data_IF_487962686075
#
_entry.id   IF_487962686075
#
_cell.length_a   1.000
_cell.length_b   1.000
_cell.length_c   1.000
_cell.angle_alpha   90.00
_cell.angle_beta   90.00
_cell.angle_gamma   90.00
#
_symmetry.space_group_name_H-M   'P 1'
#
loop_
_entity.id
_entity.type
_entity.pdbx_description
1 polymer ?
2 non-polymer ?
3 non-polymer ?
4 water ?
#
# COMPACT_ATOMS: atom_id res chain seq x y z
N UNK A 2 -10.22 -14.09 -31.89
CA UNK A 2 -10.48 -15.36 -31.23
C UNK A 2 -9.25 -15.82 -30.46
N UNK A 3 -8.46 -14.85 -30.01
CA UNK A 3 -7.24 -15.15 -29.26
C UNK A 3 -7.56 -15.44 -27.80
N UNK A 4 -7.04 -16.56 -27.30
CA UNK A 4 -7.21 -16.95 -25.92
C UNK A 4 -6.15 -16.29 -25.04
N UNK A 5 -6.55 -15.92 -23.83
CA UNK A 5 -5.71 -15.26 -22.82
C UNK A 5 -5.92 -15.91 -21.47
N UNK A 6 -4.92 -15.76 -20.60
CA UNK A 6 -5.04 -16.32 -19.26
C UNK A 6 -4.41 -15.39 -18.24
N UNK A 7 -5.15 -15.07 -17.17
CA UNK A 7 -4.57 -14.37 -16.04
C UNK A 7 -3.91 -15.36 -15.11
N UNK A 8 -2.72 -15.00 -14.63
CA UNK A 8 -1.99 -15.86 -13.70
C UNK A 8 -1.15 -14.98 -12.77
N UNK A 9 -0.69 -15.57 -11.67
CA UNK A 9 0.20 -14.86 -10.77
C UNK A 9 1.58 -14.80 -11.40
N UNK A 10 2.18 -13.62 -11.42
CA UNK A 10 3.52 -13.48 -11.93
C UNK A 10 4.50 -14.20 -11.00
N UNK A 11 5.62 -14.65 -11.55
CA UNK A 11 6.63 -15.38 -10.80
C UNK A 11 8.00 -14.77 -11.08
N UNK A 12 9.02 -15.25 -10.33
CA UNK A 12 10.38 -14.82 -10.57
C UNK A 12 10.81 -15.12 -12.01
N UNK A 13 10.30 -16.22 -12.59
CA UNK A 13 10.77 -16.60 -13.92
C UNK A 13 10.31 -15.61 -14.97
N UNK A 14 9.40 -14.72 -14.60
CA UNK A 14 8.88 -13.70 -15.49
C UNK A 14 9.50 -12.34 -15.24
N UNK A 15 10.51 -12.25 -14.36
CA UNK A 15 10.97 -10.95 -13.89
C UNK A 15 11.35 -10.03 -15.03
N UNK A 16 12.19 -10.51 -15.95
CA UNK A 16 12.70 -9.63 -16.98
C UNK A 16 11.62 -9.34 -18.01
N UNK A 17 10.70 -10.26 -18.24
CA UNK A 17 9.65 -9.90 -19.18
C UNK A 17 8.70 -8.90 -18.55
N UNK A 18 8.39 -9.04 -17.24
CA UNK A 18 7.56 -8.02 -16.59
C UNK A 18 8.27 -6.69 -16.53
N UNK A 19 9.58 -6.71 -16.29
CA UNK A 19 10.26 -5.43 -16.13
C UNK A 19 10.24 -4.65 -17.44
N UNK A 20 10.33 -5.36 -18.58
CA UNK A 20 10.26 -4.69 -19.87
C UNK A 20 8.90 -4.06 -20.10
N UNK A 21 7.87 -4.66 -19.52
CA UNK A 21 6.53 -4.14 -19.72
C UNK A 21 6.26 -2.99 -18.76
N UNK A 22 6.62 -3.16 -17.48
CA UNK A 22 6.33 -2.17 -16.45
C UNK A 22 7.06 -0.87 -16.71
N UNK A 23 8.33 -0.96 -17.10
CA UNK A 23 9.22 0.20 -17.18
C UNK A 23 8.99 1.05 -18.39
N UNK A 24 8.00 0.76 -19.22
CA UNK A 24 7.91 1.65 -20.37
C UNK A 24 7.09 2.89 -20.07
N UNK A 25 6.03 2.78 -19.26
CA UNK A 25 5.23 3.95 -18.94
C UNK A 25 5.57 4.51 -17.57
N UNK A 26 6.28 3.77 -16.75
CA UNK A 26 6.52 4.07 -15.35
C UNK A 26 7.98 4.51 -15.24
N UNK A 27 8.42 4.88 -14.04
CA UNK A 27 9.76 5.43 -13.85
C UNK A 27 10.66 4.39 -13.16
N UNK A 28 11.28 3.53 -13.97
CA UNK A 28 12.22 2.54 -13.44
C UNK A 28 13.63 3.12 -13.36
N UNK A 29 14.40 2.60 -12.40
CA UNK A 29 15.74 3.07 -12.10
C UNK A 29 16.71 1.93 -11.83
N UNK A 30 16.26 0.68 -11.82
CA UNK A 30 17.06 -0.40 -11.27
C UNK A 30 16.67 -1.71 -11.93
N UNK A 31 17.62 -2.63 -12.06
CA UNK A 31 17.28 -3.99 -12.45
C UNK A 31 17.81 -4.92 -11.37
N UNK A 32 16.90 -5.65 -10.72
CA UNK A 32 17.22 -6.34 -9.48
C UNK A 32 18.03 -7.62 -9.72
N UNK A 33 18.86 -7.96 -8.74
CA UNK A 33 19.59 -9.22 -8.76
C UNK A 33 18.63 -10.37 -8.47
N UNK A 34 19.16 -11.58 -8.53
CA UNK A 34 18.31 -12.73 -8.24
C UNK A 34 17.86 -12.72 -6.80
N UNK A 35 18.71 -12.23 -5.89
CA UNK A 35 18.34 -12.20 -4.48
C UNK A 35 17.33 -11.09 -4.19
N UNK A 36 17.54 -9.89 -4.75
CA UNK A 36 16.56 -8.83 -4.51
C UNK A 36 15.21 -9.19 -5.13
N UNK A 37 15.22 -9.62 -6.40
CA UNK A 37 13.98 -10.01 -7.05
C UNK A 37 13.27 -11.12 -6.28
N UNK A 38 14.00 -12.18 -5.92
CA UNK A 38 13.42 -13.22 -5.09
C UNK A 38 12.83 -12.65 -3.81
N UNK A 39 13.52 -11.68 -3.20
CA UNK A 39 12.99 -11.09 -1.97
C UNK A 39 11.66 -10.40 -2.24
N UNK A 40 11.56 -9.65 -3.33
CA UNK A 40 10.35 -8.87 -3.54
C UNK A 40 9.17 -9.76 -3.87
N UNK A 41 9.41 -10.86 -4.58
CA UNK A 41 8.35 -11.81 -4.87
C UNK A 41 7.86 -12.55 -3.63
N UNK A 42 8.62 -12.53 -2.54
CA UNK A 42 8.23 -13.19 -1.31
C UNK A 42 7.69 -12.24 -0.25
N UNK A 43 7.41 -11.00 -0.62
CA UNK A 43 6.55 -10.18 0.21
C UNK A 43 5.11 -10.71 0.13
N UNK A 44 4.54 -11.10 1.29
CA UNK A 44 3.28 -11.84 1.27
C UNK A 44 2.03 -10.96 1.14
N UNK A 45 2.20 -9.66 0.90
CA UNK A 45 1.08 -8.76 0.57
C UNK A 45 1.06 -8.38 -0.89
N UNK A 46 2.07 -8.80 -1.64
CA UNK A 46 2.30 -8.35 -2.99
C UNK A 46 1.85 -9.46 -3.92
N UNK A 47 0.83 -9.17 -4.72
CA UNK A 47 0.21 -10.16 -5.60
C UNK A 47 0.30 -9.60 -7.02
N UNK A 48 1.41 -9.87 -7.71
CA UNK A 48 1.63 -9.43 -9.09
C UNK A 48 0.81 -10.29 -10.04
N UNK A 49 -0.12 -9.67 -10.77
CA UNK A 49 -0.89 -10.35 -11.79
C UNK A 49 -0.34 -10.03 -13.19
N UNK A 50 -0.19 -11.05 -14.04
CA UNK A 50 0.09 -10.83 -15.46
C UNK A 50 -0.99 -11.52 -16.31
N UNK A 51 -1.15 -11.02 -17.53
CA UNK A 51 -2.04 -11.62 -18.48
C UNK A 51 -1.22 -12.11 -19.66
N UNK A 52 -1.43 -13.36 -20.06
CA UNK A 52 -0.62 -14.03 -21.07
C UNK A 52 -1.49 -14.25 -22.30
N UNK A 53 -0.89 -14.13 -23.46
CA UNK A 53 -1.48 -14.61 -24.70
C UNK A 53 -1.26 -16.11 -24.74
N UNK A 54 -2.34 -16.87 -24.81
CA UNK A 54 -2.21 -18.31 -24.83
C UNK A 54 -1.59 -18.78 -26.14
N UNK A 55 -1.84 -18.04 -27.24
CA UNK A 55 -1.34 -18.43 -28.55
C UNK A 55 0.18 -18.38 -28.60
N UNK A 56 0.75 -17.19 -28.43
CA UNK A 56 2.19 -17.02 -28.17
C UNK A 56 2.38 -16.72 -26.69
N UNK A 57 3.15 -17.57 -26.02
CA UNK A 57 3.22 -17.53 -24.56
C UNK A 57 3.55 -16.20 -23.89
N UNK A 58 3.33 -15.09 -24.58
CA UNK A 58 3.86 -13.80 -24.14
C UNK A 58 3.00 -13.15 -23.06
N UNK A 59 3.66 -12.49 -22.11
CA UNK A 59 2.96 -11.64 -21.17
C UNK A 59 2.58 -10.35 -21.89
N UNK A 60 1.31 -9.97 -21.80
CA UNK A 60 0.81 -8.78 -22.46
C UNK A 60 0.16 -7.81 -21.50
N UNK A 61 0.05 -8.16 -20.24
CA UNK A 61 -0.52 -7.26 -19.27
C UNK A 61 0.07 -7.50 -17.91
N UNK A 62 -0.02 -6.47 -17.09
CA UNK A 62 0.47 -6.59 -15.73
C UNK A 62 -0.32 -5.64 -14.84
N UNK A 63 -0.50 -6.07 -13.60
CA UNK A 63 -1.08 -5.25 -12.56
C UNK A 63 -0.53 -5.76 -11.23
N UNK A 64 -0.23 -4.83 -10.34
CA UNK A 64 0.28 -5.16 -9.03
C UNK A 64 -0.83 -4.98 -8.04
N UNK A 65 -1.09 -6.02 -7.25
CA UNK A 65 -2.11 -5.94 -6.21
C UNK A 65 -1.45 -6.05 -4.84
N UNK A 66 -1.78 -5.12 -3.94
CA UNK A 66 -1.14 -5.04 -2.64
C UNK A 66 -2.17 -5.02 -1.51
N UNK A 67 -1.95 -5.87 -0.50
CA UNK A 67 -2.77 -5.92 0.70
C UNK A 67 -2.26 -4.88 1.69
N UNK A 68 -3.17 -4.11 2.27
CA UNK A 68 -2.81 -3.09 3.25
C UNK A 68 -3.44 -3.49 4.57
N UNK A 69 -2.72 -4.23 5.42
CA UNK A 69 -3.32 -4.78 6.64
C UNK A 69 -3.92 -3.70 7.53
N UNK A 70 -5.01 -4.07 8.19
CA UNK A 70 -5.73 -3.19 9.10
C UNK A 70 -6.03 -3.93 10.40
N UNK A 71 -5.95 -3.21 11.49
CA UNK A 71 -6.38 -3.68 12.78
C UNK A 71 -7.80 -3.15 12.96
N UNK A 72 -8.68 -3.98 13.45
CA UNK A 72 -10.04 -3.55 13.70
C UNK A 72 -10.96 -3.44 12.49
N UNK A 73 -10.53 -3.90 11.31
CA UNK A 73 -11.33 -3.84 10.08
C UNK A 73 -10.76 -4.82 9.07
N UNK A 74 -11.62 -5.18 8.10
CA UNK A 74 -11.16 -5.83 6.89
C UNK A 74 -9.93 -5.11 6.31
N UNK A 75 -9.00 -5.89 5.78
CA UNK A 75 -7.79 -5.32 5.18
C UNK A 75 -8.13 -4.41 4.00
N UNK A 76 -7.37 -3.34 3.84
CA UNK A 76 -7.47 -2.57 2.62
C UNK A 76 -6.58 -3.18 1.53
N UNK A 77 -6.64 -2.60 0.36
CA UNK A 77 -5.80 -3.09 -0.72
C UNK A 77 -5.60 -1.98 -1.73
N UNK A 78 -4.65 -2.19 -2.63
CA UNK A 78 -4.36 -1.22 -3.68
C UNK A 78 -3.94 -1.94 -4.95
N UNK A 79 -4.20 -1.27 -6.08
CA UNK A 79 -3.85 -1.71 -7.43
C UNK A 79 -2.84 -0.71 -7.96
N UNK A 80 -1.64 -1.17 -8.28
CA UNK A 80 -0.67 -0.26 -8.88
C UNK A 80 -0.11 -0.90 -10.14
N UNK A 81 0.35 -0.04 -11.05
CA UNK A 81 1.10 -0.48 -12.23
C UNK A 81 0.23 -1.36 -13.14
N UNK A 82 -0.91 -0.82 -13.55
CA UNK A 82 -1.71 -1.51 -14.54
C UNK A 82 -1.29 -1.04 -15.92
N UNK A 83 -0.81 -1.98 -16.74
CA UNK A 83 -0.38 -1.70 -18.11
C UNK A 83 -0.72 -2.88 -19.02
N UNK A 84 -1.23 -2.58 -20.21
CA UNK A 84 -1.44 -3.55 -21.29
C UNK A 84 -0.55 -3.16 -22.48
N UNK A 85 0.07 -4.16 -23.12
CA UNK A 85 0.93 -3.90 -24.26
C UNK A 85 0.22 -3.03 -25.29
N UNK A 86 0.93 -2.00 -25.76
CA UNK A 86 0.45 -1.05 -26.75
C UNK A 86 -0.31 -1.78 -27.87
N UNK A 87 0.21 -2.95 -28.24
CA UNK A 87 -0.42 -3.79 -29.25
C UNK A 87 -1.84 -4.20 -28.86
N UNK A 88 -2.05 -4.59 -27.60
CA UNK A 88 -3.25 -5.32 -27.21
C UNK A 88 -4.36 -4.47 -26.63
N UNK A 89 -4.19 -3.15 -26.61
CA UNK A 89 -5.12 -2.29 -25.90
C UNK A 89 -6.45 -2.16 -26.65
N UNK A 90 -7.41 -1.57 -25.95
CA UNK A 90 -8.79 -1.48 -26.41
C UNK A 90 -9.20 -2.78 -27.06
N UNK A 91 -9.22 -3.82 -26.27
CA UNK A 91 -9.74 -5.11 -26.71
C UNK A 91 -10.42 -5.76 -25.52
N UNK A 92 -10.51 -5.08 -24.38
CA UNK A 92 -11.10 -5.65 -23.19
C UNK A 92 -10.14 -6.39 -22.29
N UNK A 93 -8.82 -6.32 -22.56
CA UNK A 93 -7.91 -7.05 -21.68
C UNK A 93 -7.55 -6.24 -20.45
N UNK A 94 -7.60 -4.91 -20.55
CA UNK A 94 -7.43 -4.11 -19.35
C UNK A 94 -8.54 -4.36 -18.33
N UNK A 95 -9.78 -4.48 -18.82
CA UNK A 95 -10.90 -4.76 -17.91
C UNK A 95 -10.81 -6.18 -17.38
N UNK A 96 -10.53 -7.14 -18.25
CA UNK A 96 -10.44 -8.53 -17.86
C UNK A 96 -9.45 -8.73 -16.71
N UNK A 97 -8.27 -8.11 -16.82
CA UNK A 97 -7.25 -8.24 -15.78
C UNK A 97 -7.75 -7.69 -14.45
N UNK A 98 -8.30 -6.48 -14.48
CA UNK A 98 -8.72 -5.80 -13.25
C UNK A 98 -9.87 -6.54 -12.57
N UNK A 99 -10.83 -7.02 -13.37
CA UNK A 99 -11.97 -7.74 -12.80
C UNK A 99 -11.53 -9.02 -12.09
N UNK A 100 -10.50 -9.70 -12.60
CA UNK A 100 -10.01 -10.86 -11.86
C UNK A 100 -9.41 -10.43 -10.53
N UNK A 101 -8.63 -9.34 -10.53
CA UNK A 101 -8.04 -8.82 -9.29
C UNK A 101 -9.12 -8.39 -8.33
N UNK A 102 -10.08 -7.63 -8.83
CA UNK A 102 -11.15 -7.05 -8.02
C UNK A 102 -11.96 -8.16 -7.36
N UNK A 103 -12.16 -9.27 -8.05
CA UNK A 103 -12.87 -10.37 -7.43
C UNK A 103 -12.00 -11.12 -6.42
N UNK A 104 -10.69 -11.20 -6.64
CA UNK A 104 -9.79 -11.80 -5.66
C UNK A 104 -9.63 -10.93 -4.44
N UNK A 105 -9.71 -9.62 -4.62
CA UNK A 105 -9.65 -8.73 -3.48
C UNK A 105 -10.89 -8.90 -2.60
N UNK A 106 -12.08 -8.93 -3.23
CA UNK A 106 -13.34 -9.05 -2.49
C UNK A 106 -13.43 -10.38 -1.75
N UNK A 107 -13.26 -11.49 -2.46
CA UNK A 107 -13.63 -12.78 -1.91
C UNK A 107 -12.47 -13.73 -1.70
N UNK A 108 -11.28 -13.44 -2.20
CA UNK A 108 -10.15 -14.30 -1.88
C UNK A 108 -9.32 -13.77 -0.74
N UNK A 109 -9.17 -12.45 -0.66
CA UNK A 109 -8.39 -11.81 0.40
C UNK A 109 -9.27 -11.10 1.43
N UNK A 110 -10.58 -11.05 1.21
CA UNK A 110 -11.54 -10.48 2.17
C UNK A 110 -11.20 -9.02 2.50
N UNK A 111 -10.79 -8.28 1.47
CA UNK A 111 -10.54 -6.86 1.63
C UNK A 111 -11.84 -6.07 1.76
N UNK A 112 -11.73 -4.91 2.40
CA UNK A 112 -12.85 -4.02 2.56
C UNK A 112 -12.99 -3.04 1.42
N UNK A 113 -11.89 -2.78 0.71
CA UNK A 113 -11.87 -1.74 -0.32
C UNK A 113 -10.61 -1.92 -1.16
N UNK A 114 -10.62 -1.28 -2.31
CA UNK A 114 -9.44 -1.18 -3.16
C UNK A 114 -9.24 0.28 -3.50
N UNK A 115 -8.01 0.77 -3.29
CA UNK A 115 -7.59 2.15 -3.50
C UNK A 115 -6.67 2.22 -4.71
N UNK A 116 -6.71 3.34 -5.45
CA UNK A 116 -5.72 3.54 -6.50
C UNK A 116 -5.58 5.03 -6.83
N UNK A 117 -4.49 5.35 -7.50
CA UNK A 117 -4.30 6.68 -8.10
C UNK A 117 -4.20 6.53 -9.62
N UNK A 118 -4.85 7.43 -10.36
CA UNK A 118 -4.82 7.41 -11.82
C UNK A 118 -4.57 8.82 -12.34
N UNK A 119 -4.18 8.90 -13.61
CA UNK A 119 -3.87 10.18 -14.23
C UNK A 119 -4.40 10.28 -15.65
N UNK A 120 -4.30 9.21 -16.44
CA UNK A 120 -4.69 9.37 -17.82
C UNK A 120 -6.19 9.17 -17.96
N UNK A 121 -6.73 9.68 -19.07
CA UNK A 121 -8.17 9.58 -19.31
C UNK A 121 -8.59 8.13 -19.46
N UNK A 122 -7.93 7.34 -20.33
CA UNK A 122 -8.37 5.96 -20.55
C UNK A 122 -8.50 5.23 -19.22
N UNK A 123 -7.51 5.41 -18.35
CA UNK A 123 -7.49 4.64 -17.11
C UNK A 123 -8.69 4.99 -16.23
N UNK A 124 -8.90 6.29 -15.99
CA UNK A 124 -9.98 6.70 -15.08
C UNK A 124 -11.34 6.20 -15.57
N UNK A 125 -11.57 6.19 -16.89
CA UNK A 125 -12.83 5.66 -17.37
C UNK A 125 -12.92 4.15 -17.24
N UNK A 126 -11.78 3.45 -17.20
CA UNK A 126 -11.85 2.01 -16.98
C UNK A 126 -12.33 1.70 -15.57
N UNK A 127 -11.72 2.33 -14.55
CA UNK A 127 -12.07 1.98 -13.18
C UNK A 127 -13.40 2.56 -12.71
N UNK A 128 -13.82 3.70 -13.26
CA UNK A 128 -15.18 4.16 -12.97
C UNK A 128 -16.19 3.14 -13.49
N UNK A 129 -15.96 2.60 -14.67
CA UNK A 129 -16.79 1.51 -15.19
C UNK A 129 -16.66 0.26 -14.33
N UNK A 130 -15.74 0.21 -13.38
CA UNK A 130 -15.68 -0.90 -12.45
C UNK A 130 -15.90 -0.43 -11.02
N UNK A 131 -16.82 0.52 -10.87
CA UNK A 131 -17.37 0.90 -9.58
C UNK A 131 -16.32 1.51 -8.66
N UNK A 132 -15.25 2.07 -9.24
CA UNK A 132 -14.36 2.92 -8.50
C UNK A 132 -14.94 4.32 -8.50
N UNK A 133 -14.97 4.96 -7.34
CA UNK A 133 -15.52 6.29 -7.24
C UNK A 133 -14.42 7.24 -6.78
N UNK A 134 -14.50 8.48 -7.25
CA UNK A 134 -13.49 9.47 -6.91
C UNK A 134 -13.60 9.82 -5.43
N UNK A 135 -12.47 9.91 -4.75
CA UNK A 135 -12.46 10.13 -3.31
C UNK A 135 -12.29 11.60 -2.94
N UNK A 136 -11.56 12.36 -3.76
CA UNK A 136 -11.25 13.78 -3.49
C UNK A 136 -10.45 13.94 -2.20
N UNK A 137 -9.33 13.25 -2.12
CA UNK A 137 -8.38 13.52 -1.05
C UNK A 137 -7.18 14.17 -1.71
N UNK A 138 -6.11 14.26 -0.95
CA UNK A 138 -4.91 14.92 -1.42
C UNK A 138 -3.77 13.95 -1.21
N UNK A 139 -3.08 13.62 -2.27
CA UNK A 139 -1.97 12.69 -2.22
C UNK A 139 -0.69 13.50 -1.99
N UNK A 140 0.14 13.02 -1.08
CA UNK A 140 1.42 13.66 -0.82
C UNK A 140 2.52 12.62 -0.85
N UNK A 141 3.72 13.09 -1.16
CA UNK A 141 4.85 12.20 -1.32
C UNK A 141 6.08 12.84 -0.72
N UNK A 142 6.85 12.03 -0.03
CA UNK A 142 8.19 12.38 0.35
C UNK A 142 9.12 11.54 -0.51
N UNK A 143 9.85 12.19 -1.41
CA UNK A 143 10.70 11.48 -2.36
C UNK A 143 12.15 11.57 -1.89
N UNK A 144 12.81 10.42 -1.87
CA UNK A 144 14.19 10.33 -1.39
C UNK A 144 15.21 10.52 -2.54
N UNK B 2 8.97 16.71 31.40
CA UNK B 2 10.10 15.78 31.47
C UNK B 2 9.57 14.38 31.26
N UNK B 3 8.49 14.30 30.50
CA UNK B 3 7.88 13.01 30.19
C UNK B 3 8.67 12.37 29.06
N UNK B 4 9.14 11.15 29.30
CA UNK B 4 9.89 10.35 28.35
C UNK B 4 8.95 9.55 27.45
N UNK B 5 9.36 9.36 26.21
CA UNK B 5 8.61 8.57 25.25
C UNK B 5 9.58 7.69 24.48
N UNK B 6 9.03 6.62 23.91
CA UNK B 6 9.83 5.76 23.04
C UNK B 6 8.98 5.31 21.86
N UNK B 7 9.49 5.51 20.66
CA UNK B 7 8.93 4.89 19.47
C UNK B 7 9.48 3.47 19.38
N UNK B 8 8.59 2.53 19.09
CA UNK B 8 8.96 1.13 19.01
C UNK B 8 8.02 0.43 18.01
N UNK B 9 8.42 -0.77 17.60
CA UNK B 9 7.59 -1.56 16.70
C UNK B 9 6.42 -2.16 17.49
N UNK B 10 5.22 -1.98 16.96
CA UNK B 10 4.04 -2.56 17.60
C UNK B 10 4.10 -4.07 17.49
N UNK B 11 3.46 -4.76 18.45
CA UNK B 11 3.47 -6.21 18.48
C UNK B 11 2.06 -6.76 18.69
N UNK B 12 1.93 -8.08 18.50
CA UNK B 12 0.68 -8.76 18.82
C UNK B 12 0.30 -8.57 20.28
N UNK B 13 1.27 -8.48 21.18
CA UNK B 13 0.89 -8.36 22.58
C UNK B 13 0.29 -7.00 22.89
N UNK B 14 0.36 -6.06 21.95
CA UNK B 14 -0.26 -4.75 22.10
C UNK B 14 -1.58 -4.67 21.36
N UNK B 15 -2.09 -5.78 20.83
CA UNK B 15 -3.22 -5.71 19.89
C UNK B 15 -4.38 -4.96 20.50
N UNK B 16 -4.78 -5.34 21.70
CA UNK B 16 -6.00 -4.73 22.19
C UNK B 16 -5.75 -3.31 22.61
N UNK B 17 -4.53 -2.97 23.05
CA UNK B 17 -4.36 -1.57 23.41
C UNK B 17 -4.26 -0.73 22.15
N UNK B 18 -3.63 -1.27 21.10
CA UNK B 18 -3.60 -0.54 19.84
C UNK B 18 -5.00 -0.41 19.26
N UNK B 19 -5.82 -1.45 19.41
CA UNK B 19 -7.15 -1.37 18.84
C UNK B 19 -7.97 -0.32 19.58
N UNK B 20 -7.75 -0.18 20.89
CA UNK B 20 -8.49 0.84 21.60
C UNK B 20 -8.09 2.23 21.14
N UNK B 21 -6.84 2.40 20.72
CA UNK B 21 -6.40 3.73 20.31
C UNK B 21 -6.92 4.07 18.92
N UNK B 22 -6.77 3.14 17.98
CA UNK B 22 -7.25 3.38 16.62
C UNK B 22 -8.76 3.54 16.63
N UNK B 23 -9.47 2.66 17.32
CA UNK B 23 -10.93 2.63 17.25
C UNK B 23 -11.58 3.69 18.13
N UNK B 24 -10.78 4.52 18.80
CA UNK B 24 -11.28 5.68 19.53
C UNK B 24 -11.44 6.87 18.59
N UNK B 25 -10.60 6.93 17.56
CA UNK B 25 -10.71 7.97 16.54
C UNK B 25 -11.17 7.45 15.17
N UNK B 26 -11.01 6.16 14.85
CA UNK B 26 -11.18 5.62 13.50
C UNK B 26 -12.41 4.70 13.37
N UNK B 27 -12.87 4.57 12.10
CA UNK B 27 -13.95 3.72 11.58
C UNK B 27 -13.80 2.21 11.75
N UNK B 28 -13.83 1.66 12.96
CA UNK B 28 -13.56 0.24 13.14
C UNK B 28 -14.84 -0.61 13.01
N UNK B 29 -14.65 -1.88 12.57
CA UNK B 29 -15.76 -2.79 12.33
C UNK B 29 -15.51 -4.21 12.82
N UNK B 30 -14.33 -4.52 13.35
CA UNK B 30 -13.99 -5.91 13.59
C UNK B 30 -13.05 -5.99 14.80
N UNK B 31 -13.14 -7.10 15.53
CA UNK B 31 -12.20 -7.42 16.59
C UNK B 31 -11.56 -8.76 16.26
N UNK B 32 -10.25 -8.75 15.98
CA UNK B 32 -9.61 -9.94 15.44
C UNK B 32 -9.34 -11.00 16.51
N UNK B 33 -9.44 -12.26 16.09
CA UNK B 33 -9.00 -13.36 16.94
C UNK B 33 -7.49 -13.36 17.02
N UNK B 34 -6.92 -14.22 17.87
CA UNK B 34 -5.48 -14.28 17.89
C UNK B 34 -4.95 -14.87 16.58
N UNK B 35 -5.70 -15.78 15.95
CA UNK B 35 -5.20 -16.32 14.69
C UNK B 35 -5.26 -15.28 13.59
N UNK B 36 -6.34 -14.49 13.53
CA UNK B 36 -6.37 -13.41 12.53
C UNK B 36 -5.33 -12.33 12.83
N UNK B 37 -5.27 -11.89 14.09
CA UNK B 37 -4.27 -10.89 14.46
C UNK B 37 -2.86 -11.37 14.13
N UNK B 38 -2.53 -12.61 14.50
CA UNK B 38 -1.25 -13.17 14.13
C UNK B 38 -1.02 -13.08 12.62
N UNK B 39 -2.05 -13.33 11.82
CA UNK B 39 -1.89 -13.25 10.37
C UNK B 39 -1.52 -11.84 9.94
N UNK B 40 -2.22 -10.84 10.47
CA UNK B 40 -2.00 -9.51 9.96
C UNK B 40 -0.65 -8.97 10.41
N UNK B 41 -0.24 -9.32 11.64
CA UNK B 41 1.07 -8.87 12.10
C UNK B 41 2.22 -9.58 11.38
N UNK B 42 1.97 -10.74 10.76
CA UNK B 42 3.03 -11.47 10.07
C UNK B 42 2.99 -11.27 8.56
N UNK B 43 2.25 -10.26 8.10
CA UNK B 43 2.47 -9.76 6.74
C UNK B 43 3.79 -8.98 6.72
N UNK B 44 4.76 -9.43 5.90
CA UNK B 44 6.12 -8.92 6.03
C UNK B 44 6.35 -7.57 5.38
N UNK B 45 5.29 -6.89 4.92
CA UNK B 45 5.35 -5.50 4.45
C UNK B 45 4.75 -4.52 5.45
N UNK B 46 4.15 -5.01 6.54
CA UNK B 46 3.39 -4.20 7.45
C UNK B 46 4.25 -3.95 8.68
N UNK B 47 4.57 -2.67 8.92
CA UNK B 47 5.46 -2.27 10.00
C UNK B 47 4.68 -1.34 10.91
N UNK B 48 3.94 -1.89 11.88
CA UNK B 48 3.19 -1.07 12.83
C UNK B 48 4.12 -0.44 13.84
N UNK B 49 4.12 0.88 13.89
CA UNK B 49 4.83 1.61 14.94
C UNK B 49 3.85 2.11 16.00
N UNK B 50 4.28 2.03 17.25
CA UNK B 50 3.55 2.68 18.33
C UNK B 50 4.49 3.61 19.08
N UNK B 51 3.88 4.56 19.79
CA UNK B 51 4.61 5.47 20.65
C UNK B 51 4.18 5.22 22.08
N UNK B 52 5.16 5.01 22.97
CA UNK B 52 4.92 4.62 24.35
C UNK B 52 5.35 5.75 25.25
N UNK B 53 4.60 5.95 26.34
CA UNK B 53 5.07 6.76 27.45
C UNK B 53 5.99 5.89 28.31
N UNK B 54 7.22 6.32 28.54
CA UNK B 54 8.10 5.51 29.38
C UNK B 54 7.65 5.54 30.85
N UNK B 55 7.05 6.66 31.29
CA UNK B 55 6.64 6.80 32.69
C UNK B 55 5.58 5.77 33.06
N UNK B 56 4.43 5.84 32.39
CA UNK B 56 3.41 4.77 32.41
C UNK B 56 3.52 3.97 31.13
N UNK B 57 3.68 2.66 31.23
CA UNK B 57 4.00 1.89 30.04
C UNK B 57 3.01 1.95 28.88
N UNK B 58 2.24 3.03 28.79
CA UNK B 58 1.06 3.08 27.96
C UNK B 58 1.38 3.46 26.53
N UNK B 59 0.69 2.84 25.56
CA UNK B 59 0.84 3.27 24.18
C UNK B 59 0.03 4.54 24.00
N UNK B 60 0.63 5.56 23.39
CA UNK B 60 -0.04 6.84 23.18
C UNK B 60 -0.05 7.27 21.73
N UNK B 61 0.59 6.52 20.84
CA UNK B 61 0.57 6.84 19.43
C UNK B 61 0.67 5.57 18.61
N UNK B 62 0.22 5.68 17.38
CA UNK B 62 0.31 4.57 16.45
C UNK B 62 0.46 5.11 15.04
N UNK B 63 1.21 4.39 14.23
CA UNK B 63 1.32 4.70 12.81
C UNK B 63 1.52 3.38 12.08
N UNK B 64 0.86 3.24 10.95
CA UNK B 64 1.01 2.05 10.13
C UNK B 64 1.89 2.40 8.97
N UNK B 65 3.00 1.67 8.84
CA UNK B 65 3.90 1.85 7.70
C UNK B 65 3.93 0.60 6.85
N UNK B 66 3.80 0.75 5.54
CA UNK B 66 3.65 -0.37 4.61
C UNK B 66 4.65 -0.27 3.45
N UNK B 67 5.33 -1.38 3.16
CA UNK B 67 6.20 -1.47 1.99
C UNK B 67 5.37 -1.86 0.78
N UNK B 68 5.57 -1.18 -0.33
CA UNK B 68 4.86 -1.44 -1.58
C UNK B 68 5.91 -1.89 -2.60
N UNK B 69 6.17 -3.19 -2.72
CA UNK B 69 7.28 -3.64 -3.57
C UNK B 69 7.13 -3.16 -5.00
N UNK B 70 8.26 -2.84 -5.60
CA UNK B 70 8.36 -2.34 -6.96
C UNK B 70 9.43 -3.17 -7.64
N UNK B 71 9.16 -3.58 -8.87
CA UNK B 71 10.15 -4.26 -9.69
C UNK B 71 10.82 -3.17 -10.51
N UNK B 72 12.13 -3.19 -10.58
CA UNK B 72 12.80 -2.16 -11.36
C UNK B 72 13.06 -0.82 -10.69
N UNK B 73 12.82 -0.70 -9.38
CA UNK B 73 13.13 0.51 -8.62
C UNK B 73 13.09 0.14 -7.15
N UNK B 74 13.76 0.95 -6.31
CA UNK B 74 13.58 0.86 -4.87
C UNK B 74 12.09 0.79 -4.50
N UNK B 75 11.77 -0.03 -3.51
CA UNK B 75 10.39 -0.24 -3.10
C UNK B 75 9.71 1.07 -2.72
N UNK B 76 8.42 1.19 -3.08
CA UNK B 76 7.62 2.31 -2.59
C UNK B 76 7.09 1.98 -1.20
N UNK B 77 6.44 2.96 -0.57
CA UNK B 77 5.92 2.70 0.76
C UNK B 77 4.80 3.69 1.04
N UNK B 78 4.05 3.43 2.11
CA UNK B 78 2.94 4.30 2.49
C UNK B 78 2.79 4.34 4.00
N UNK B 79 2.27 5.46 4.48
CA UNK B 79 1.94 5.65 5.89
C UNK B 79 0.44 5.83 5.98
N UNK B 80 -0.23 4.98 6.75
CA UNK B 80 -1.67 5.08 6.96
C UNK B 80 -1.94 5.05 8.44
N UNK B 81 -3.00 5.73 8.86
CA UNK B 81 -3.49 5.66 10.24
C UNK B 81 -2.45 6.10 11.28
N UNK B 82 -1.98 7.34 11.15
CA UNK B 82 -1.17 7.91 12.21
C UNK B 82 -2.11 8.56 13.22
N UNK B 83 -2.04 8.11 14.47
CA UNK B 83 -2.95 8.57 15.51
C UNK B 83 -2.18 8.83 16.79
N UNK B 84 -2.42 9.99 17.40
CA UNK B 84 -1.88 10.34 18.71
C UNK B 84 -3.05 10.52 19.67
N UNK B 85 -2.89 10.00 20.89
CA UNK B 85 -3.94 10.13 21.90
C UNK B 85 -4.36 11.58 22.02
N UNK B 86 -5.68 11.80 21.96
CA UNK B 86 -6.26 13.13 22.09
C UNK B 86 -5.64 13.93 23.22
N UNK B 87 -5.31 13.27 24.33
CA UNK B 87 -4.64 13.97 25.42
C UNK B 87 -3.31 14.57 24.95
N UNK B 88 -2.57 13.84 24.13
CA UNK B 88 -1.16 14.10 23.88
C UNK B 88 -0.89 14.94 22.63
N UNK B 89 -1.93 15.40 21.96
CA UNK B 89 -1.74 16.08 20.69
C UNK B 89 -1.15 17.47 20.89
N UNK B 90 -0.78 18.06 19.76
CA UNK B 90 -0.11 19.35 19.68
C UNK B 90 0.96 19.45 20.76
N UNK B 91 1.92 18.54 20.63
CA UNK B 91 3.11 18.51 21.48
C UNK B 91 4.34 18.01 20.74
N UNK B 92 4.24 17.70 19.45
CA UNK B 92 5.37 17.19 18.71
C UNK B 92 5.53 15.69 18.73
N UNK B 93 4.56 14.94 19.27
CA UNK B 93 4.75 13.50 19.27
C UNK B 93 4.30 12.87 17.97
N UNK B 94 3.34 13.48 17.29
CA UNK B 94 3.05 13.06 15.92
C UNK B 94 4.24 13.24 15.01
N UNK B 95 4.96 14.35 15.16
CA UNK B 95 6.17 14.58 14.37
C UNK B 95 7.26 13.61 14.77
N UNK B 96 7.45 13.44 16.07
CA UNK B 96 8.47 12.52 16.57
C UNK B 96 8.27 11.13 15.98
N UNK B 97 7.04 10.64 16.01
CA UNK B 97 6.73 9.30 15.52
C UNK B 97 7.02 9.17 14.04
N UNK B 98 6.53 10.12 13.24
CA UNK B 98 6.69 10.03 11.79
C UNK B 98 8.16 10.15 11.39
N UNK B 99 8.91 11.02 12.06
CA UNK B 99 10.33 11.19 11.73
C UNK B 99 11.08 9.89 11.93
N UNK B 100 10.72 9.12 12.96
CA UNK B 100 11.33 7.81 13.11
C UNK B 100 10.93 6.92 11.95
N UNK B 101 9.65 7.01 11.53
CA UNK B 101 9.18 6.21 10.40
C UNK B 101 9.94 6.58 9.15
N UNK B 102 9.98 7.89 8.86
CA UNK B 102 10.52 8.39 7.61
C UNK B 102 12.00 8.03 7.49
N UNK B 103 12.74 8.03 8.61
CA UNK B 103 14.13 7.62 8.54
C UNK B 103 14.28 6.11 8.35
N UNK B 104 13.36 5.31 8.92
CA UNK B 104 13.43 3.87 8.69
C UNK B 104 13.09 3.53 7.27
N UNK B 105 12.21 4.32 6.65
CA UNK B 105 11.87 4.07 5.25
C UNK B 105 13.05 4.34 4.35
N UNK B 106 13.68 5.50 4.54
CA UNK B 106 14.82 5.90 3.71
C UNK B 106 15.99 4.93 3.85
N UNK B 107 16.40 4.64 5.09
CA UNK B 107 17.67 3.92 5.26
C UNK B 107 17.58 2.57 5.94
N UNK B 108 16.42 2.18 6.48
CA UNK B 108 16.33 0.83 7.01
C UNK B 108 15.70 -0.13 6.01
N UNK B 109 14.70 0.34 5.27
CA UNK B 109 14.00 -0.45 4.26
C UNK B 109 14.40 -0.06 2.85
N UNK B 110 15.23 0.97 2.69
CA UNK B 110 15.76 1.37 1.38
C UNK B 110 14.64 1.67 0.38
N UNK B 111 13.57 2.28 0.87
CA UNK B 111 12.49 2.66 -0.01
C UNK B 111 12.90 3.86 -0.86
N UNK B 112 12.21 4.01 -1.99
CA UNK B 112 12.45 5.12 -2.86
C UNK B 112 11.59 6.32 -2.51
N UNK B 113 10.48 6.07 -1.81
CA UNK B 113 9.53 7.14 -1.56
C UNK B 113 8.53 6.69 -0.51
N UNK B 114 7.82 7.67 0.02
CA UNK B 114 6.68 7.43 0.89
C UNK B 114 5.50 8.20 0.33
N UNK B 115 4.38 7.51 0.14
CA UNK B 115 3.14 8.09 -0.35
C UNK B 115 2.12 8.10 0.80
N UNK B 116 1.25 9.10 0.80
CA UNK B 116 0.14 9.08 1.74
C UNK B 116 -0.97 10.00 1.24
N UNK B 117 -2.16 9.78 1.79
CA UNK B 117 -3.33 10.62 1.59
C UNK B 117 -3.57 11.34 2.90
N UNK B 118 -4.03 12.60 2.84
CA UNK B 118 -3.96 13.46 4.01
C UNK B 118 -5.37 13.76 4.52
N UNK B 119 -6.24 14.34 3.67
CA UNK B 119 -7.63 14.70 3.92
C UNK B 119 -7.90 15.48 5.21
N UNK B 120 -6.91 15.59 6.08
CA UNK B 120 -7.06 16.30 7.32
C UNK B 120 -6.65 17.76 7.17
N UNK B 121 -6.38 18.41 8.29
CA UNK B 121 -5.90 19.78 8.35
C UNK B 121 -4.63 19.87 9.18
N UNK B 122 -4.65 19.24 10.35
CA UNK B 122 -3.44 19.04 11.13
C UNK B 122 -2.45 18.20 10.32
N UNK B 123 -2.95 17.13 9.69
CA UNK B 123 -2.08 16.17 9.02
C UNK B 123 -1.31 16.84 7.90
N UNK B 124 -2.02 17.57 7.03
CA UNK B 124 -1.35 18.18 5.89
C UNK B 124 -0.23 19.11 6.35
N UNK B 125 -0.44 19.86 7.45
CA UNK B 125 0.61 20.75 7.93
C UNK B 125 1.72 19.95 8.61
N UNK B 126 1.42 18.76 9.11
CA UNK B 126 2.48 17.91 9.63
C UNK B 126 3.40 17.44 8.53
N UNK B 127 2.86 16.81 7.49
CA UNK B 127 3.71 16.15 6.49
C UNK B 127 4.36 17.14 5.55
N UNK B 128 3.75 18.31 5.33
CA UNK B 128 4.46 19.36 4.62
C UNK B 128 5.72 19.74 5.38
N UNK B 129 5.60 19.88 6.70
CA UNK B 129 6.75 20.14 7.55
C UNK B 129 7.77 19.01 7.55
N UNK B 130 7.46 17.86 6.98
CA UNK B 130 8.47 16.82 6.78
C UNK B 130 8.63 16.47 5.31
N UNK B 131 8.57 17.49 4.44
CA UNK B 131 8.98 17.36 3.06
C UNK B 131 8.09 16.41 2.28
N UNK B 132 6.84 16.26 2.70
CA UNK B 132 5.84 15.66 1.83
C UNK B 132 5.27 16.76 0.97
N UNK B 133 5.23 16.54 -0.32
CA UNK B 133 4.76 17.53 -1.26
C UNK B 133 3.56 17.00 -2.02
N UNK B 134 2.77 17.93 -2.54
CA UNK B 134 1.54 17.57 -3.26
C UNK B 134 1.85 16.64 -4.41
N UNK B 135 1.11 15.53 -4.49
CA UNK B 135 1.20 14.62 -5.62
C UNK B 135 0.00 14.89 -6.50
N UNK B 136 0.23 15.01 -7.80
CA UNK B 136 -0.78 15.45 -8.75
C UNK B 136 -1.48 14.25 -9.39
N UNK B 137 -2.13 13.46 -8.55
CA UNK B 137 -2.95 12.35 -9.03
C UNK B 137 -4.42 12.53 -8.68
N UNK B 138 -5.17 11.46 -8.92
CA UNK B 138 -6.58 11.34 -8.54
C UNK B 138 -6.74 10.03 -7.81
N UNK B 139 -7.27 10.07 -6.62
CA UNK B 139 -7.54 8.84 -5.89
C UNK B 139 -8.95 8.37 -6.21
N UNK B 140 -9.08 7.08 -6.47
CA UNK B 140 -10.39 6.47 -6.64
C UNK B 140 -10.46 5.23 -5.76
N UNK B 141 -11.69 4.89 -5.37
CA UNK B 141 -11.91 3.82 -4.41
C UNK B 141 -13.11 3.00 -4.84
N UNK B 142 -12.96 1.69 -4.71
CA UNK B 142 -14.08 0.78 -4.80
C UNK B 142 -14.32 0.16 -3.43
N UNK B 143 -15.45 0.47 -2.83
CA UNK B 143 -15.80 -0.02 -1.51
C UNK B 143 -16.77 -1.18 -1.61
N UNK B 144 -16.50 -2.25 -0.87
CA UNK B 144 -17.34 -3.43 -0.90
C UNK B 144 -18.45 -3.37 0.16
X LIG C 1 -9.91 6.11 -25.55
X LIG C 1 -10.91 6.35 -24.65
X LIG C 1 -11.29 5.35 -23.80
X LIG C 1 -10.68 4.13 -23.85
X LIG C 1 -9.72 3.90 -24.73
X LIG C 1 -9.32 4.94 -25.61
X LIG C 1 -8.27 4.78 -26.61
X LIG C 1 -9.30 2.64 -24.57
X LIG C 1 -10.02 2.09 -23.59
X LIG C 1 -10.88 3.02 -23.15
X LIG C 1 -11.86 2.95 -22.11
X LIG C 1 -13.04 2.41 -22.48
X LIG C 1 -14.14 3.00 -21.73
X LIG C 1 -12.94 0.91 -22.11
X LIG C 1 -14.12 0.46 -21.73
X LIG C 1 -15.08 -0.38 -22.89
X LIG C 1 -16.41 -0.85 -22.30
X LIG C 1 -15.37 0.56 -24.04
X LIG C 1 -14.28 -1.61 -23.40
X LIG C 1 -11.90 0.87 -20.89
X LIG C 1 -11.21 1.99 -20.93
X LIG C 1 -10.92 -0.28 -21.01
X LIG C 1 -11.12 -1.05 -22.21
X LIG C 1 -9.97 -2.28 -22.34
X LIG C 1 -9.86 -2.83 -23.76
X LIG C 1 -10.28 -3.35 -21.37
X LIG C 1 -8.62 -1.49 -21.83
X LIG C 1 -7.05 -1.65 -22.28
X LIG C 1 -6.76 -0.75 -23.43
X LIG C 1 -6.69 -3.09 -22.55
X LIG C 1 -6.19 -1.18 -20.96
X LIG C 1 -5.02 0.57 -19.89
X LIG C 1 -6.44 0.07 -20.34
X LIG C 1 -4.46 -0.43 -18.80
X LIG C 1 -5.09 1.99 -19.28
X LIG C 1 -4.10 0.54 -21.17
X LIG C 1 -4.54 1.44 -22.09
X LIG C 1 -2.65 0.85 -20.83
X LIG C 1 -1.88 -0.04 -20.54
X LIG C 1 -2.20 2.20 -20.87
X LIG C 1 -0.75 2.51 -20.56
X LIG C 1 -0.40 2.13 -19.09
X LIG C 1 -1.39 2.97 -18.15
X LIG C 1 -1.79 4.01 -18.53
X LIG C 1 -1.80 2.42 -16.81
X LIG C 1 -2.73 3.25 -16.01
X LIG C 1 -1.98 3.81 -14.73
X LIG C 1 -3.21 3.62 -13.42
X LIG C 1 -2.80 2.15 -12.48
X LIG C 1 -1.98 1.35 -12.92
X LIG C 1 -3.49 1.89 -11.11
X LIG D 1 -0.40 6.03 -11.47
X LIG D 1 -0.44 4.56 -11.04
X LIG D 1 0.86 4.07 -10.48
X LIG D 1 1.98 4.43 -11.38
X LIG D 1 2.03 5.97 -11.47
X LIG D 1 3.35 6.41 -12.02
X LIG D 1 -0.57 6.83 -10.39
X LIG D 1 -1.48 4.39 -10.04
X LIG D 1 0.82 2.62 -10.29
X LIG D 1 3.23 3.92 -10.83
X LIG D 1 0.87 6.44 -12.21
X LIG D 1 4.23 5.75 -11.17
X LIG D 1 5.74 6.28 -10.87
X LIG D 1 5.68 7.29 -9.75
X LIG D 1 6.50 5.07 -10.41
X LIG D 1 6.34 6.89 -12.12
X LIG E 1 -3.84 22.98 15.12
X LIG E 1 -2.99 23.47 14.16
X LIG E 1 -1.83 22.82 13.88
X LIG E 1 -1.50 21.68 14.55
X LIG E 1 -2.32 21.19 15.48
X LIG E 1 -3.51 21.88 15.78
X LIG E 1 -4.47 21.41 16.78
X LIG E 1 -1.77 20.08 15.97
X LIG E 1 -0.60 19.89 15.35
X LIG E 1 -0.45 20.87 14.45
X LIG E 1 0.61 21.12 13.54
X LIG E 1 1.63 21.68 14.22
X LIG E 1 1.91 23.03 13.77
X LIG E 1 2.88 20.76 14.03
X LIG E 1 3.94 21.40 13.58
X LIG E 1 4.79 22.31 14.77
X LIG E 1 6.23 22.55 14.31
X LIG E 1 4.08 23.65 14.91
X LIG E 1 4.78 21.61 16.15
X LIG E 1 2.40 19.55 13.10
X LIG E 1 1.12 19.72 12.81
X LIG E 1 2.49 18.34 14.01
X LIG E 1 2.35 18.79 15.37
X LIG E 1 2.40 17.55 16.50
X LIG E 1 2.24 18.04 17.95
X LIG E 1 3.62 16.77 16.36
X LIG E 1 1.12 16.64 16.03
X LIG E 1 0.17 15.70 16.96
X LIG E 1 -1.00 16.51 17.47
X LIG E 1 0.93 15.02 18.07
X LIG E 1 -0.39 14.54 15.94
X LIG E 1 -2.21 14.09 14.41
X LIG E 1 -0.95 14.99 14.70
X LIG E 1 -1.73 12.60 14.25
X LIG E 1 -2.86 14.52 13.07
X LIG E 1 -3.17 14.22 15.67
X LIG E 1 -3.71 15.48 15.73
X LIG E 1 -4.27 13.20 15.57
X LIG E 1 -4.17 12.16 16.16
X LIG E 1 -5.40 13.53 14.74
X LIG E 1 -6.54 12.58 14.54
X LIG E 1 -5.95 11.28 13.91
X LIG E 1 -5.61 11.46 12.35
X LIG E 1 -5.86 12.47 11.78
X LIG E 1 -4.97 10.27 11.65
X LIG E 1 -4.54 10.08 10.22
X LIG E 1 -4.31 11.37 9.33
X LIG E 1 -3.62 10.81 7.73
X LIG E 1 -4.71 9.68 6.84
X LIG E 1 -5.35 10.09 5.89
X LIG E 1 -4.84 8.20 7.25
#
# INVERSE_FOLDING_TARGET
MISSFEVRKATIDDYFELRNLICDVTRCTETLSREQAEERFRYNTYHPYCLVDTENGRIVGYAGFYIIPHLGRKNDSRIEHVIISKEYRNRGLGRLLCKQIIEDAKNKFNCGRIDLTVESHIAKKLYSSLEFEKVNTEVMRNSFLDLTPKSD
MISSFEVRKATIDDYFELRNLICDVTRCTETLSREQAEERFRYNTYHPYCLVDTENGRIVGYAGFYIIPHLGRKNDSRIEHVIISKEYRNRGLGRLLCKQIIEDAKNKFNCGRIDLTVESHIAKKLYSSLEFEKVNTEVMRNSFLDLTPKSD
ACO N1A C2A N3A C4A C5A C6A N6A N7A C8A N9A C1B C2B O2B C3B O3B P3B O7A O8A O9A C4B O4B C5B O5B P1A O1A O2A O3A P2A O4A O5A O6A CBP CCP CDP CEP CAP OAP C9P O9P N8P C7P C6P C5P O5P N4P C3P C2P S1P C O CH3
G6P C1 C2 C3 C4 C5 C6 O1 O2 O3 O4 O5 O6 P O1P O2P O3P
ACO N1A C2A N3A C4A C5A C6A N6A N7A C8A N9A C1B C2B O2B C3B O3B P3B O7A O8A O9A C4B O4B C5B O5B P1A O1A O2A O3A P2A O4A O5A O6A CBP CCP CDP CEP CAP OAP C9P O9P N8P C7P C6P C5P O5P N4P C3P C2P S1P C O CH3
#
